data_IF_106728356457
#
_entry.id   IF_106728356457
#
_cell.length_a   1.000
_cell.length_b   1.000
_cell.length_c   1.000
_cell.angle_alpha   90.00
_cell.angle_beta   90.00
_cell.angle_gamma   90.00
#
_symmetry.space_group_name_H-M   'P 1'
#
loop_
_entity.id
_entity.type
_entity.pdbx_description
1 polymer ?
#
# COMPACT_ATOMS: atom_id res chain seq x y z
N UNK A 1 35.65 2.00 -10.15
CA UNK A 1 33.76 1.05 -9.90
C UNK A 1 32.98 2.52 -9.23
N UNK A 2 32.14 2.96 -9.58
CA UNK A 2 31.39 3.85 -8.98
C UNK A 2 30.28 3.12 -8.49
N UNK A 3 30.12 3.22 -7.43
CA UNK A 3 29.28 2.63 -5.98
C UNK A 3 28.08 3.36 -6.35
N UNK A 4 26.70 2.43 -6.98
CA UNK A 4 25.45 2.61 -6.90
C UNK A 4 24.65 2.83 -5.58
N UNK A 5 24.60 3.89 -4.80
CA UNK A 5 24.34 4.16 -3.74
C UNK A 5 22.54 4.28 -3.97
N UNK A 6 21.47 3.47 -3.42
CA UNK A 6 20.18 3.91 -3.52
C UNK A 6 19.89 4.28 -2.22
N UNK A 7 19.43 5.50 -1.95
CA UNK A 7 18.42 5.96 -0.83
C UNK A 7 16.89 6.46 -1.24
N UNK A 8 16.38 5.98 -0.27
CA UNK A 8 15.11 6.32 -0.18
C UNK A 8 14.98 8.07 0.12
N UNK A 9 14.10 8.65 -0.62
CA UNK A 9 13.78 9.82 -0.58
C UNK A 9 13.46 10.61 0.73
N UNK A 10 12.63 9.64 1.18
CA UNK A 10 11.58 10.20 1.95
C UNK A 10 12.72 9.66 3.44
N UNK A 11 13.22 8.44 3.45
CA UNK A 11 14.15 8.79 4.61
C UNK A 11 15.04 9.34 4.62
N UNK A 12 15.77 10.00 3.86
CA UNK A 12 16.54 11.19 3.99
C UNK A 12 16.03 12.43 4.14
N UNK A 13 15.05 12.92 3.82
CA UNK A 13 14.25 13.91 4.20
C UNK A 13 14.05 13.98 5.82
N UNK A 14 13.66 12.52 6.45
CA UNK A 14 13.42 12.23 7.53
C UNK A 14 14.84 12.32 8.32
N UNK A 15 15.68 12.37 7.60
CA UNK A 15 17.10 11.56 8.50
C UNK A 15 17.68 13.27 8.46
N UNK A 16 17.32 14.09 7.81
CA UNK A 16 17.86 15.32 8.06
C UNK A 16 17.27 16.31 9.38
N UNK A 17 15.92 16.00 9.30
CA UNK A 17 15.11 16.05 10.49
C UNK A 17 15.48 15.96 11.96
N UNK A 18 15.98 14.65 11.74
CA UNK A 18 15.36 13.60 12.99
C UNK A 18 16.70 13.90 13.96
N UNK A 19 16.28 13.28 15.13
CA UNK A 19 17.34 13.84 16.46
C UNK A 19 18.25 11.94 16.42
N UNK A 20 19.18 12.26 17.28
CA UNK A 20 20.58 11.01 16.90
C UNK A 20 19.81 9.37 17.27
N UNK A 21 18.83 9.25 18.23
CA UNK A 21 18.15 8.14 18.30
C UNK A 21 17.36 8.16 16.73
N UNK A 22 16.69 8.91 16.33
CA UNK A 22 16.02 8.76 15.28
C UNK A 22 16.86 8.47 13.97
N UNK A 23 18.16 8.80 13.49
CA UNK A 23 18.82 8.76 12.59
C UNK A 23 19.87 7.60 12.91
N UNK A 24 19.62 6.99 14.15
CA UNK A 24 20.40 5.89 13.99
C UNK A 24 19.55 4.94 13.86
N UNK A 25 18.17 4.74 13.90
CA UNK A 25 16.88 3.84 13.77
C UNK A 25 16.88 4.12 12.16
N UNK A 26 17.06 4.88 11.36
CA UNK A 26 16.73 5.23 10.07
C UNK A 26 18.05 4.66 9.27
N UNK A 27 19.08 4.30 9.56
CA UNK A 27 20.03 3.84 9.28
C UNK A 27 20.39 2.23 9.64
N UNK A 28 19.62 1.86 10.79
CA UNK A 28 19.09 0.26 10.94
C UNK A 28 18.44 -0.18 9.93
N UNK A 29 17.18 0.53 9.54
CA UNK A 29 16.31 0.19 8.99
C UNK A 29 16.57 0.33 7.61
N UNK A 30 17.60 0.74 6.91
CA UNK A 30 18.16 0.94 5.65
C UNK A 30 19.01 0.19 5.57
N UNK A 31 19.74 -0.33 6.90
CA UNK A 31 20.78 -1.55 6.67
C UNK A 31 20.16 -3.39 6.61
N UNK A 32 18.91 -3.21 7.23
CA UNK A 32 18.13 -4.37 7.10
C UNK A 32 16.56 -3.45 7.21
N UNK A 33 16.20 -3.63 5.97
CA UNK A 33 14.72 -3.14 4.95
C UNK A 33 13.86 -4.26 6.15
N UNK A 34 12.62 -3.78 7.11
CA UNK A 34 11.73 -4.77 7.26
C UNK A 34 11.11 -5.53 6.36
N UNK A 35 11.40 -6.41 6.02
CA UNK A 35 10.45 -6.98 4.73
C UNK A 35 8.68 -7.16 5.58
N UNK A 36 8.82 -7.24 6.92
CA UNK A 36 7.24 -7.50 7.63
C UNK A 36 6.76 -6.16 7.56
N UNK A 37 6.97 -4.86 7.12
CA UNK A 37 6.29 -3.44 7.64
C UNK A 37 5.04 -3.73 7.19
N UNK A 38 3.98 -4.70 8.38
CA UNK A 38 3.00 -4.95 7.93
C UNK A 38 2.09 -3.38 7.48
N UNK A 39 1.95 -3.98 6.20
CA UNK A 39 1.31 -2.86 5.15
C UNK A 39 -0.17 -2.19 5.41
N UNK A 40 -0.06 -1.11 6.13
CA UNK A 40 -1.55 -0.68 6.52
C UNK A 40 -2.15 -0.35 5.19
N UNK A 41 -3.62 -0.67 5.11
CA UNK A 41 -3.90 -0.29 3.78
C UNK A 41 -3.85 -1.89 2.36
N UNK A 42 -3.67 -3.13 2.59
CA UNK A 42 -3.41 -3.97 1.84
C UNK A 42 -4.56 -4.17 1.10
N UNK A 43 -5.40 -4.24 2.43
CA UNK A 43 -6.95 -4.84 1.52
C UNK A 43 -7.69 -3.90 0.58
N UNK A 44 -7.39 -2.52 1.31
CA UNK A 44 -7.73 -1.09 0.18
C UNK A 44 -7.25 -1.22 -1.07
N UNK A 45 -5.99 -1.14 -1.10
CA UNK A 45 -5.32 -1.28 -2.08
C UNK A 45 -5.21 -2.24 -3.24
N UNK A 46 -5.62 -3.57 -2.65
CA UNK A 46 -5.97 -4.62 -3.37
C UNK A 46 -7.24 -4.44 -4.33
N UNK A 47 -8.50 -4.23 -3.26
CA UNK A 47 -9.67 -3.78 -4.12
C UNK A 47 -9.88 -2.58 -5.04
N UNK A 48 -8.81 -1.52 -4.71
CA UNK A 48 -9.36 -0.34 -5.22
C UNK A 48 -8.30 -0.99 -6.46
N UNK A 49 -7.24 -1.59 -6.61
CA UNK A 49 -6.64 -2.44 -7.97
C UNK A 49 -7.18 -3.22 -8.77
N UNK A 50 -8.08 -3.73 -7.87
CA UNK A 50 -9.26 -4.83 -8.93
C UNK A 50 -10.29 -4.16 -9.38
N UNK A 51 -10.64 -2.64 -8.87
CA UNK A 51 -12.06 -2.04 -9.13
C UNK A 51 -11.15 -1.41 -10.91
N UNK A 52 -10.35 -0.67 -10.55
CA UNK A 52 -9.07 -0.34 -11.84
C UNK A 52 -9.48 -1.17 -12.87
N UNK A 53 -9.26 -2.52 -12.69
CA UNK A 53 -8.59 -3.69 -13.48
C UNK A 53 -10.24 -4.15 -14.17
N UNK A 54 -11.25 -3.98 -13.54
CA UNK A 54 -12.24 -4.00 -13.79
C UNK A 54 -13.01 -2.73 -14.62
N UNK A 55 -12.45 -2.42 -15.54
CA UNK A 55 -13.13 -1.02 -16.02
C UNK A 55 -13.56 0.29 -14.94
N UNK A 56 -12.99 0.69 -13.83
CA UNK A 56 -13.46 1.41 -12.36
C UNK A 56 -15.08 0.29 -11.76
N UNK A 57 -14.83 -0.52 -11.84
CA UNK A 57 -16.39 -1.44 -11.13
C UNK A 57 -15.67 -1.06 -9.89
N UNK A 58 -17.10 -0.44 -9.22
CA UNK A 58 -17.05 0.03 -7.61
C UNK A 58 -17.13 -1.53 -7.04
N UNK A 59 -17.75 -3.00 -7.31
CA UNK A 59 -18.05 -3.71 -6.93
C UNK A 59 -17.08 -4.88 -6.07
N UNK A 60 -15.97 -4.76 -6.31
CA UNK A 60 -14.49 -5.05 -5.80
C UNK A 60 -14.60 -4.31 -4.41
N UNK A 61 -14.80 -3.07 -4.41
CA UNK A 61 -14.72 -1.78 -3.35
C UNK A 61 -15.75 -2.06 -2.16
N UNK A 62 -16.96 -2.38 -2.64
CA UNK A 62 -18.14 -2.42 -1.84
C UNK A 62 -17.69 -3.62 -0.79
N UNK A 63 -17.85 -4.77 -1.33
CA UNK A 63 -17.27 -6.12 -0.80
C UNK A 63 -15.96 -5.40 0.16
N UNK A 64 -15.10 -4.81 -0.27
CA UNK A 64 -13.68 -4.49 1.11
C UNK A 64 -14.50 -3.72 1.82
N UNK A 65 -15.54 -3.36 2.02
CA UNK A 65 -16.39 -1.95 2.88
C UNK A 65 -17.33 -3.34 3.56
N UNK A 66 -17.73 -3.99 3.24
CA UNK A 66 -18.36 -5.08 3.87
C UNK A 66 -17.51 -6.44 4.92
N UNK A 67 -16.77 -6.55 4.44
CA UNK A 67 -15.57 -7.38 4.44
C UNK A 67 -14.74 -6.83 5.99
N UNK A 68 -14.39 -5.54 5.82
CA UNK A 68 -14.02 -4.50 6.88
C UNK A 68 -15.03 -4.18 8.38
N UNK A 69 -16.44 -4.00 7.73
CA UNK A 69 -17.03 -3.97 8.71
C UNK A 69 -16.99 -5.23 9.79
N UNK A 70 -17.41 -6.67 8.71
CA UNK A 70 -17.19 -7.19 9.71
C UNK A 70 -16.41 -8.20 10.61
N UNK A 71 -15.16 -7.40 10.53
CA UNK A 71 -13.82 -7.63 11.28
C UNK A 71 -13.88 -7.29 12.85
N UNK A 72 -14.06 -7.91 13.55
CA UNK A 72 -13.92 -7.51 14.92
C UNK A 72 -12.10 -7.60 15.67
N UNK A 73 -11.64 -6.50 15.43
CA UNK A 73 -10.12 -6.29 16.04
C UNK A 73 -9.99 -6.10 17.16
N UNK A 74 -9.21 -6.51 17.78
CA UNK A 74 -8.78 -6.83 19.36
C UNK A 74 -7.54 -5.82 19.86
N UNK A 75 -6.52 -6.23 19.11
CA UNK A 75 -5.53 -5.22 19.07
C UNK A 75 -5.73 -3.67 18.46
N UNK A 76 -5.70 -2.60 19.34
CA UNK A 76 -5.04 -1.24 19.09
C UNK A 76 -4.81 -0.72 17.43
N UNK A 77 -3.92 -1.33 16.89
CA UNK A 77 -3.27 -1.55 15.84
C UNK A 77 -4.40 -1.64 14.72
N UNK A 78 -5.01 -2.72 14.95
CA UNK A 78 -5.60 -3.41 13.97
C UNK A 78 -7.39 -2.58 13.74
N UNK A 79 -7.62 -2.41 14.86
CA UNK A 79 -8.85 -1.04 15.12
C UNK A 79 -8.33 -0.13 14.09
N UNK A 80 -7.24 0.98 14.66
CA UNK A 80 -6.76 2.30 13.90
C UNK A 80 -6.75 1.54 12.09
N UNK A 81 -6.17 0.01 11.40
CA UNK A 81 -6.02 -0.12 10.49
C UNK A 81 -7.46 -0.54 9.60
N UNK A 82 -8.56 -1.00 10.67
CA UNK A 82 -10.11 -0.80 9.97
C UNK A 82 -10.19 0.59 9.87
N UNK A 83 -10.20 0.87 10.75
CA UNK A 83 -10.77 2.58 10.29
C UNK A 83 -10.41 3.42 9.12
N UNK A 84 -8.65 3.35 9.32
CA UNK A 84 -8.09 3.90 7.89
C UNK A 84 -8.31 3.23 6.79
N UNK A 85 -8.95 1.88 6.90
CA UNK A 85 -9.06 1.08 5.86
C UNK A 85 -10.74 1.65 4.75
N UNK A 86 -11.20 1.72 6.08
CA UNK A 86 -12.77 2.08 5.98
C UNK A 86 -12.68 3.67 4.67
N UNK A 87 -12.08 4.73 5.57
CA UNK A 87 -12.02 5.86 4.94
C UNK A 87 -11.36 5.51 3.66
N UNK A 88 -10.37 4.88 3.72
CA UNK A 88 -9.56 5.36 1.92
C UNK A 88 -10.63 4.50 0.88
N UNK A 89 -11.17 3.82 1.32
CA UNK A 89 -12.41 2.81 0.36
C UNK A 89 -13.63 4.10 0.49
N UNK A 90 -14.13 4.37 1.47
CA UNK A 90 -15.18 5.33 0.99
C UNK A 90 -14.80 6.74 0.35
N UNK A 91 -13.33 7.04 0.73
CA UNK A 91 -12.94 8.52 -0.47
C UNK A 91 -12.82 7.85 -1.79
N UNK A 92 -12.24 7.11 -1.99
CA UNK A 92 -12.27 6.47 -3.17
C UNK A 92 -13.52 6.00 -3.98
N UNK A 93 -14.54 5.58 -3.73
CA UNK A 93 -16.37 5.85 -4.11
C UNK A 93 -16.32 7.13 -4.24
N UNK A 94 -16.33 8.00 -3.68
CA UNK A 94 -16.36 9.36 -3.93
C UNK A 94 -15.67 10.05 -5.15
N UNK A 95 -14.29 8.93 -5.61
CA UNK A 95 -13.15 10.30 -6.57
C UNK A 95 -14.44 9.78 -7.68
N UNK A 96 -14.00 11.06 -8.08
CA UNK A 96 -14.44 11.20 -9.94
C UNK A 96 -13.33 10.54 -10.77
N UNK A 97 -13.38 9.60 -11.40
CA UNK A 97 -12.12 8.86 -11.97
C UNK A 97 -12.64 9.06 -13.67
N UNK A 98 -11.29 9.08 -13.88
CA UNK A 98 -11.47 10.22 -15.44
C UNK A 98 -12.59 8.77 -16.66
N UNK A 99 -13.72 9.54 -17.01
CA UNK A 99 -13.61 8.17 -18.15
C UNK A 99 -13.00 7.53 -19.06
N UNK A 100 -11.81 8.06 -19.29
CA UNK A 100 -11.15 6.78 -20.34
C UNK A 100 -10.56 5.97 -19.83
N UNK A 101 -10.43 5.91 -18.50
CA UNK A 101 -10.47 4.20 -17.53
C UNK A 101 -11.44 3.41 -17.39
N UNK A 102 -13.07 4.11 -17.89
CA UNK A 102 -14.04 3.56 -17.79
C UNK A 102 -14.22 3.27 -19.64
N UNK A 103 -13.66 3.69 -20.58
CA UNK A 103 -14.17 3.81 -21.52
C UNK A 103 -13.15 2.78 -22.68
N UNK A 104 -12.40 2.77 -22.21
CA UNK A 104 -10.69 2.25 -22.63
C UNK A 104 -11.00 1.14 -21.72
N UNK A 105 -10.26 -0.19 -23.11
CA UNK A 105 -9.63 -1.60 -22.84
C UNK A 105 -8.21 -1.31 -22.49
N UNK A 106 -7.67 -1.42 -21.45
CA UNK A 106 -6.01 -1.94 -21.21
C UNK A 106 -5.74 -3.06 -20.72
N UNK A 107 -4.45 -3.53 -21.13
CA UNK A 107 -4.12 -4.40 -20.83
C UNK A 107 -3.14 -4.54 -19.07
N UNK A 108 -4.00 -5.93 -18.79
CA UNK A 108 -3.08 -5.51 -17.06
C UNK A 108 -1.72 -6.52 -16.92
N UNK A 109 -0.68 -5.62 -16.93
CA UNK A 109 0.68 -7.09 -16.95
C UNK A 109 0.82 -7.23 -15.89
N UNK A 110 -0.05 -8.92 -15.60
CA UNK A 110 0.63 -9.62 -14.23
C UNK A 110 1.80 -9.70 -13.91
N UNK A 111 2.10 -9.53 -12.74
CA UNK A 111 3.53 -9.71 -12.46
C UNK A 111 4.31 -11.06 -13.01
N UNK A 112 5.48 -10.61 -13.58
CA UNK A 112 5.92 -11.63 -13.95
C UNK A 112 6.52 -12.85 -13.40
N UNK A 113 6.47 -13.81 -13.29
CA UNK A 113 7.23 -14.75 -12.19
C UNK A 113 8.16 -14.73 -11.49
N UNK A 114 8.43 -14.29 -10.16
CA UNK A 114 9.59 -14.13 -9.50
C UNK A 114 10.33 -15.63 -8.99
N UNK A 115 11.37 -15.46 -9.90
CA UNK A 115 12.29 -16.77 -9.56
C UNK A 115 12.29 -16.97 -7.62
N UNK A 116 11.48 -17.85 -6.99
CA UNK A 116 11.85 -18.31 -5.83
C UNK A 116 13.73 -18.54 -5.55
N UNK A 117 14.45 -17.81 -4.95
CA UNK A 117 15.95 -18.64 -4.85
C UNK A 117 15.41 -19.63 -3.74
N UNK A 118 15.55 -20.83 -3.74
CA UNK A 118 15.31 -22.03 -2.69
C UNK A 118 16.77 -21.58 -1.64
N UNK A 119 16.23 -21.92 -0.57
CA UNK A 119 17.45 -21.30 0.74
C UNK A 119 17.75 -22.92 1.48
#
# INVERSE_FOLDING_TARGET
MTKKILISINQFADFSKATESKKRTIIRQQKQPNKFRISWYQLPKSRIRKSIENNCDLEPVFKGIEELKLRKPIKSRQIHDRTVSLEALERYVSLKLPHSLKSETFEVIKKVESKSIER
#
